data_IF_289218543659
#
_entry.id   IF_289218543659
#
_cell.length_a   1.000
_cell.length_b   1.000
_cell.length_c   1.000
_cell.angle_alpha   90.00
_cell.angle_beta   90.00
_cell.angle_gamma   90.00
#
_symmetry.space_group_name_H-M   'P 1'
#
loop_
_entity.id
_entity.type
_entity.pdbx_description
1 polymer ?
#
# COMPACT_ATOMS: atom_id res chain seq x y z
N UNK A 1 12.58 -16.40 -28.93
CA UNK A 1 12.99 -14.71 -29.33
C UNK A 1 12.55 -14.29 -27.72
N UNK A 2 12.28 -13.75 -26.52
CA UNK A 2 11.99 -13.09 -25.40
C UNK A 2 11.24 -11.39 -26.24
N UNK A 3 10.00 -11.82 -26.23
CA UNK A 3 9.51 -10.15 -26.56
C UNK A 3 9.64 -9.74 -25.61
N UNK A 4 10.44 -8.32 -25.78
CA UNK A 4 10.85 -7.18 -24.38
C UNK A 4 9.24 -6.57 -24.53
N UNK A 5 9.07 -6.91 -23.09
CA UNK A 5 7.84 -6.06 -22.64
C UNK A 5 8.02 -4.86 -22.03
N UNK A 6 7.65 -3.60 -22.97
CA UNK A 6 8.09 -2.10 -22.05
C UNK A 6 6.96 -1.66 -21.46
N UNK A 7 7.00 -1.87 -20.33
CA UNK A 7 6.08 -0.83 -19.09
C UNK A 7 6.58 0.24 -18.75
N UNK A 8 6.21 1.44 -19.13
CA UNK A 8 6.04 2.34 -18.66
C UNK A 8 6.28 2.49 -17.25
N UNK A 9 7.05 3.57 -16.82
CA UNK A 9 8.14 3.60 -15.36
C UNK A 9 6.99 4.31 -14.19
N UNK A 10 6.00 5.19 -14.95
CA UNK A 10 5.00 5.52 -14.03
C UNK A 10 4.06 5.07 -14.11
N UNK A 11 3.42 3.62 -14.61
CA UNK A 11 2.73 3.30 -14.61
C UNK A 11 3.14 1.62 -13.95
N UNK A 12 4.74 1.15 -13.60
CA UNK A 12 5.18 0.08 -12.70
C UNK A 12 4.89 0.92 -11.43
N UNK A 13 5.28 2.16 -10.98
CA UNK A 13 5.27 2.62 -9.83
C UNK A 13 3.49 2.79 -9.46
N UNK A 14 2.62 3.44 -10.54
CA UNK A 14 1.36 3.36 -10.15
C UNK A 14 1.04 1.91 -9.44
N UNK A 15 1.08 0.92 -9.94
CA UNK A 15 0.80 -0.86 -9.95
C UNK A 15 1.40 -0.93 -8.64
N UNK A 16 2.59 -0.63 -8.19
CA UNK A 16 3.38 -1.08 -6.87
C UNK A 16 2.35 -0.35 -5.75
N UNK A 17 1.93 1.14 -5.82
CA UNK A 17 0.92 1.91 -4.79
C UNK A 17 0.20 1.36 -4.94
N UNK A 18 -0.46 0.62 -5.67
CA UNK A 18 -1.76 0.30 -5.84
C UNK A 18 -1.86 -1.31 -4.89
N UNK A 19 -0.59 -2.13 -5.26
CA UNK A 19 -0.49 -3.57 -4.26
C UNK A 19 -0.17 -2.61 -2.83
N UNK A 20 0.23 -2.25 -2.86
CA UNK A 20 0.84 -1.84 -1.37
C UNK A 20 -0.30 -1.06 -0.70
N UNK A 21 -1.40 0.03 -0.83
CA UNK A 21 -1.88 0.94 -0.89
C UNK A 21 -3.74 -0.74 -0.29
N UNK A 22 -3.41 -2.09 -1.31
CA UNK A 22 -4.79 -2.70 -1.01
C UNK A 22 -3.86 -4.00 -0.30
N UNK A 23 -3.42 -4.74 -0.99
CA UNK A 23 -3.16 -5.97 -0.35
C UNK A 23 -2.32 -6.04 0.62
N UNK A 24 -1.18 -5.35 0.81
CA UNK A 24 -0.36 -5.46 1.80
C UNK A 24 -1.30 -4.40 3.07
N UNK A 25 -1.65 -3.30 2.77
CA UNK A 25 -2.93 -2.53 4.09
C UNK A 25 -3.89 -2.70 4.01
N UNK A 26 -4.31 -4.45 4.13
CA UNK A 26 -5.51 -5.11 4.49
C UNK A 26 -5.77 -4.88 5.77
N UNK A 27 -5.32 -4.65 6.77
CA UNK A 27 -5.05 -4.41 8.38
C UNK A 27 -6.09 -2.93 8.61
N UNK A 28 -5.18 -2.28 7.76
CA UNK A 28 -5.56 -0.47 7.84
C UNK A 28 -6.74 -0.43 7.35
N UNK A 29 -7.12 -1.02 6.37
CA UNK A 29 -9.06 -1.18 5.51
C UNK A 29 -9.91 -1.40 6.99
N UNK A 30 -9.26 -2.59 7.00
CA UNK A 30 -10.54 -3.39 8.34
C UNK A 30 -10.75 -2.11 9.41
N UNK A 31 -9.22 -1.55 10.02
CA UNK A 31 -9.58 -0.30 11.26
C UNK A 31 -10.44 0.71 10.80
N UNK A 32 -9.98 1.03 9.27
CA UNK A 32 -10.88 2.04 8.95
C UNK A 32 -12.20 1.89 8.98
N UNK A 33 -12.75 0.90 8.40
CA UNK A 33 -13.97 -0.07 7.84
C UNK A 33 -14.81 0.09 9.54
N UNK A 34 -14.16 -0.29 10.47
CA UNK A 34 -14.43 -0.34 11.97
C UNK A 34 -14.95 1.40 12.24
N UNK A 35 -13.91 1.90 12.19
CA UNK A 35 -14.03 2.92 12.22
C UNK A 35 -15.50 3.94 11.75
N UNK A 36 -15.44 3.85 10.41
CA UNK A 36 -16.45 4.57 9.38
C UNK A 36 -17.94 3.90 9.74
N UNK A 37 -17.78 2.69 10.28
CA UNK A 37 -19.25 2.23 10.66
C UNK A 37 -19.39 2.33 11.75
N UNK A 38 -19.01 2.82 12.84
CA UNK A 38 -19.34 3.61 14.29
C UNK A 38 -19.70 4.95 13.71
N UNK A 39 -19.45 5.51 12.77
CA UNK A 39 -19.71 7.10 12.52
C UNK A 39 -21.05 7.05 12.22
N UNK A 40 -22.03 8.08 12.23
CA UNK A 40 -23.23 8.24 12.15
C UNK A 40 -22.91 9.45 10.44
N UNK A 41 -23.65 8.77 9.63
CA UNK A 41 -24.03 9.82 8.91
C UNK A 41 -22.51 10.29 7.58
N UNK A 42 -21.37 9.49 7.84
CA UNK A 42 -20.59 9.32 7.06
C UNK A 42 -20.94 9.81 5.20
N UNK A 43 -20.40 10.74 4.74
CA UNK A 43 -20.69 10.89 3.50
C UNK A 43 -20.20 9.97 2.74
N UNK A 44 -19.95 9.39 1.44
CA UNK A 44 -19.97 8.52 0.52
C UNK A 44 -18.50 8.90 -0.49
N UNK A 45 -18.16 10.48 -0.33
CA UNK A 45 -16.81 11.24 -0.93
C UNK A 45 -16.25 10.90 -0.03
N UNK A 46 -16.35 10.78 1.41
CA UNK A 46 -15.33 10.92 2.38
C UNK A 46 -15.35 9.11 2.36
N UNK A 47 -15.50 8.41 2.22
CA UNK A 47 -15.33 6.98 1.86
C UNK A 47 -14.19 6.93 0.60
N UNK A 48 -14.67 7.64 -0.84
CA UNK A 48 -14.14 7.49 -1.85
C UNK A 48 -12.78 8.23 -1.80
N UNK A 49 -12.72 9.11 -0.75
CA UNK A 49 -10.93 9.98 -0.75
C UNK A 49 -9.99 9.33 -0.51
N UNK A 50 -10.93 8.20 0.96
CA UNK A 50 -9.74 7.45 1.81
C UNK A 50 -8.58 6.30 0.42
N UNK A 51 -9.30 5.70 -0.66
CA UNK A 51 -8.60 4.69 -0.93
C UNK A 51 -7.41 6.07 -1.91
N UNK A 52 -8.43 7.13 -2.61
CA UNK A 52 -7.54 7.54 -3.31
C UNK A 52 -6.01 8.64 -2.26
N UNK A 53 -6.48 8.61 -1.14
CA UNK A 53 -5.59 9.41 -0.85
C UNK A 53 -4.65 8.98 -0.45
N UNK A 54 -4.72 6.84 0.37
CA UNK A 54 -3.73 5.67 1.00
C UNK A 54 -2.94 5.80 -0.57
N UNK A 55 -3.44 6.35 -1.99
CA UNK A 55 -2.82 5.56 -3.10
C UNK A 55 -1.52 7.03 -3.55
N UNK A 56 -2.05 8.19 -2.92
CA UNK A 56 -1.46 9.39 -3.41
C UNK A 56 -0.54 9.50 -2.36
N UNK A 57 -0.62 8.94 -0.94
CA UNK A 57 0.36 9.06 0.14
C UNK A 57 1.09 8.28 -0.29
N UNK A 58 1.04 7.17 -0.37
CA UNK A 58 2.23 6.06 -0.72
C UNK A 58 2.98 6.63 -2.20
N UNK A 59 2.36 6.61 -3.17
CA UNK A 59 3.37 7.37 -4.34
C UNK A 59 3.71 8.52 -4.09
N UNK A 60 3.68 9.86 -2.64
CA UNK A 60 4.94 10.54 -2.68
C UNK A 60 5.96 9.54 -1.76
N UNK A 61 5.36 9.07 -0.72
CA UNK A 61 6.55 8.19 0.05
C UNK A 61 6.97 7.55 -0.83
N UNK A 62 6.84 6.70 -2.15
CA UNK A 62 7.65 5.71 -2.71
C UNK A 62 8.36 6.41 -3.84
N UNK A 63 8.13 7.72 -4.19
CA UNK A 63 9.15 8.69 -5.56
C UNK A 63 10.46 8.51 -5.22
N UNK A 64 10.69 9.22 -3.81
CA UNK A 64 12.44 9.23 -3.53
C UNK A 64 12.85 8.08 -3.73
N UNK A 65 12.25 6.61 -3.58
CA UNK A 65 12.93 5.38 -3.89
C UNK A 65 12.73 4.77 -5.04
N UNK A 66 12.30 5.52 -5.98
CA UNK A 66 12.07 5.07 -7.67
C UNK A 66 13.27 5.20 -8.04
N UNK A 67 14.33 5.40 -7.66
CA UNK A 67 15.46 6.05 -8.94
C UNK A 67 16.44 4.21 -8.93
N UNK A 68 16.46 4.48 -10.03
CA UNK A 68 16.62 3.42 -10.85
C UNK A 68 17.73 1.90 -10.44
N UNK A 69 18.83 2.55 -9.16
CA UNK A 69 19.53 1.85 -8.67
C UNK A 69 18.74 1.38 -7.79
N UNK A 70 18.03 1.73 -7.00
CA UNK A 70 17.49 1.77 -5.24
C UNK A 70 16.29 0.66 -5.86
N UNK A 71 15.29 1.01 -6.42
CA UNK A 71 14.23 1.31 -6.91
C UNK A 71 14.22 -0.54 -6.64
N UNK A 72 15.01 -1.35 -7.18
CA UNK A 72 14.53 -3.25 -7.41
C UNK A 72 14.72 -3.61 -5.70
N UNK A 73 16.27 -3.69 -5.36
CA UNK A 73 16.68 -4.05 -3.90
C UNK A 73 15.32 -3.48 -2.74
N UNK A 74 15.37 -1.79 -3.07
CA UNK A 74 14.08 -1.93 -2.08
C UNK A 74 12.80 -2.27 -2.11
N UNK A 75 12.52 -2.21 -3.05
CA UNK A 75 10.91 -2.92 -3.25
C UNK A 75 11.02 -4.49 -2.71
N UNK A 76 11.73 -5.11 -3.60
CA UNK A 76 12.24 -6.19 -3.17
C UNK A 76 12.27 -6.51 -1.77
N UNK A 77 13.03 -5.78 -0.86
CA UNK A 77 12.86 -6.14 0.71
C UNK A 77 11.33 -5.79 1.28
N UNK A 78 11.10 -4.83 0.73
CA UNK A 78 9.63 -4.17 0.96
C UNK A 78 8.48 -4.95 0.43
N UNK A 79 8.37 -5.51 -0.20
CA UNK A 79 7.16 -6.65 -1.03
C UNK A 79 7.34 -7.71 0.44
N UNK A 80 8.56 -8.40 0.80
CA UNK A 80 8.87 -9.24 1.89
C UNK A 80 8.87 -8.69 3.34
N UNK A 81 8.88 -7.44 3.50
CA UNK A 81 9.06 -7.14 4.99
C UNK A 81 7.45 -6.79 5.01
N UNK A 82 6.34 -6.45 3.76
CA UNK A 82 5.19 -5.73 4.02
C UNK A 82 4.12 -7.61 4.42
N UNK A 83 5.12 -8.51 3.23
CA UNK A 83 3.65 -10.12 3.75
C UNK A 83 4.28 -10.35 4.73
N UNK A 84 5.16 -10.16 5.45
CA UNK A 84 5.58 -10.54 7.12
C UNK A 84 4.92 -10.19 7.98
N UNK A 85 4.90 -8.48 7.81
CA UNK A 85 3.86 -7.63 8.71
C UNK A 85 2.13 -7.71 8.71
N UNK A 86 1.70 -8.11 7.19
CA UNK A 86 0.38 -8.09 7.02
C UNK A 86 0.18 -9.31 7.49
N UNK A 87 1.02 -10.19 7.20
CA UNK A 87 0.62 -11.68 7.54
C UNK A 87 0.49 -11.62 9.46
N UNK A 88 1.21 -11.40 10.17
CA UNK A 88 1.56 -11.01 11.36
C UNK A 88 0.38 -10.41 12.06
N UNK A 89 0.34 -9.59 11.71
CA UNK A 89 -1.15 -8.49 12.10
C UNK A 89 -2.55 -9.60 11.62
N UNK A 90 -2.55 -9.91 10.43
CA UNK A 90 -4.08 -10.67 10.22
C UNK A 90 -4.50 -11.25 11.22
N UNK A 91 -3.41 -12.55 11.42
CA UNK A 91 -3.20 -13.60 11.88
C UNK A 91 -3.15 -13.81 13.32
N UNK A 92 -2.02 -13.08 14.24
CA UNK A 92 -1.84 -12.84 15.30
C UNK A 92 -2.12 -11.82 16.14
N UNK A 93 -2.62 -10.56 15.45
CA UNK A 93 -3.25 -9.03 16.19
C UNK A 93 -1.94 -8.30 16.22
N UNK A 94 -0.96 -8.82 15.93
CA UNK A 94 0.46 -8.21 16.46
C UNK A 94 0.88 -6.48 15.74
N UNK A 95 0.33 -5.01 16.50
CA UNK A 95 0.72 -3.92 16.13
C UNK A 95 2.12 -3.79 16.26
N UNK A 96 2.99 -3.43 14.96
CA UNK A 96 4.08 -3.54 15.02
C UNK A 96 4.36 -1.49 14.92
N UNK A 97 4.12 -1.42 16.74
CA UNK A 97 4.89 0.06 17.05
C UNK A 97 5.99 -0.14 17.96
N UNK A 98 6.69 1.02 18.39
CA UNK A 98 8.28 1.07 19.17
C UNK A 98 7.93 0.60 20.65
N UNK A 99 6.89 0.22 21.04
CA UNK A 99 6.58 0.58 22.66
C UNK A 99 6.57 2.09 22.79
#
# INVERSE_FOLDING_TARGET
>A
MIKKISINFLFLMLMIDVVFATLFNIPVWMHLFNIINNLDGVKIGFIISLPVFLISALNFVFTPFSFRYILKPFFCILFICSSIVTYATMKYGVQFDKQ
#
